data_IF_824231083815
#
_entry.id   IF_824231083815
#
_cell.length_a   1.000
_cell.length_b   1.000
_cell.length_c   1.000
_cell.angle_alpha   90.00
_cell.angle_beta   90.00
_cell.angle_gamma   90.00
#
_symmetry.space_group_name_H-M   'P 1'
#
loop_
_entity.id
_entity.type
_entity.pdbx_description
1 polymer ?
#
# COMPACT_ATOMS: atom_id res chain seq x y z
N UNK A 1 1.89 33.94 6.32
CA UNK A 1 1.32 32.84 5.58
C UNK A 1 1.24 31.45 6.08
N UNK A 2 1.71 31.57 7.60
CA UNK A 2 2.38 30.06 7.86
C UNK A 2 0.76 29.60 8.79
N UNK A 3 -0.56 30.16 8.56
CA UNK A 3 -1.90 29.68 9.18
C UNK A 3 -2.42 29.27 7.93
N UNK A 4 -2.75 29.39 7.06
CA UNK A 4 -3.67 29.40 6.02
C UNK A 4 -3.96 27.76 5.43
N UNK A 5 -5.06 27.57 5.63
CA UNK A 5 -5.28 25.97 4.87
C UNK A 5 -5.05 26.13 2.96
N UNK A 6 -4.90 25.16 2.80
CA UNK A 6 -4.27 24.82 1.45
C UNK A 6 -4.89 25.69 0.12
N UNK A 7 -6.36 26.04 0.20
CA UNK A 7 -7.14 26.44 -0.71
C UNK A 7 -6.78 27.65 -0.68
N UNK A 8 -6.72 28.62 0.49
CA UNK A 8 -6.13 29.82 0.03
C UNK A 8 -5.12 30.06 -0.08
N UNK A 9 -3.99 29.10 0.17
CA UNK A 9 -2.42 29.43 0.05
C UNK A 9 -2.51 28.70 -1.83
N UNK A 10 -3.04 28.07 -2.26
CA UNK A 10 -3.28 27.44 -3.86
C UNK A 10 -3.62 28.84 -4.61
N UNK A 11 -4.78 29.25 -4.05
CA UNK A 11 -5.60 30.31 -5.04
C UNK A 11 -4.76 31.70 -4.65
N UNK A 12 -4.16 32.01 -3.62
CA UNK A 12 -3.20 33.55 -3.73
C UNK A 12 -2.23 32.91 -4.67
N UNK A 13 -1.41 31.87 -4.80
CA UNK A 13 -0.19 31.83 -5.03
C UNK A 13 -0.46 31.89 -6.67
N UNK A 14 -1.74 31.50 -6.89
CA UNK A 14 -1.81 31.37 -8.25
C UNK A 14 -2.43 32.34 -9.18
N UNK A 15 -3.45 33.14 -8.43
CA UNK A 15 -4.08 34.22 -8.76
C UNK A 15 -2.77 35.82 -8.90
N UNK A 16 -1.76 35.58 -7.87
CA UNK A 16 -0.73 36.50 -7.45
C UNK A 16 0.20 36.31 -8.55
N UNK A 17 0.39 35.03 -9.81
CA UNK A 17 1.42 34.70 -10.73
C UNK A 17 0.67 35.06 -12.01
N UNK A 18 -0.69 34.59 -12.42
CA UNK A 18 -1.60 35.40 -13.11
C UNK A 18 -1.36 36.89 -13.57
N UNK A 19 -1.47 37.34 -12.15
CA UNK A 19 -1.82 39.25 -12.14
C UNK A 19 -0.44 39.70 -12.56
N UNK A 20 0.54 39.25 -11.60
CA UNK A 20 2.00 39.23 -12.62
C UNK A 20 2.63 39.39 -13.95
N UNK A 21 1.77 38.02 -14.35
CA UNK A 21 2.50 37.97 -15.83
C UNK A 21 1.06 38.87 -16.81
N UNK A 22 -0.48 39.32 -15.94
CA UNK A 22 -0.97 40.16 -16.69
C UNK A 22 -0.18 41.30 -17.08
N UNK A 23 -0.08 42.08 -15.96
CA UNK A 23 0.84 43.08 -15.37
C UNK A 23 1.71 43.15 -16.45
N UNK A 24 2.69 42.21 -16.84
CA UNK A 24 4.03 42.44 -17.45
C UNK A 24 3.75 42.47 -18.51
N UNK A 25 3.04 41.43 -19.46
CA UNK A 25 2.22 41.33 -20.59
C UNK A 25 2.21 42.61 -21.31
N UNK A 26 0.72 42.90 -20.60
CA UNK A 26 0.39 44.69 -20.52
C UNK A 26 1.27 45.61 -20.55
N UNK A 27 2.01 46.04 -19.50
CA UNK A 27 3.34 46.86 -20.04
C UNK A 27 4.29 46.51 -20.37
N UNK A 28 4.90 45.60 -21.23
CA UNK A 28 5.41 44.75 -22.80
C UNK A 28 4.79 45.83 -23.56
N UNK A 29 3.40 45.46 -23.71
CA UNK A 29 2.68 45.49 -25.29
C UNK A 29 2.74 47.44 -25.09
N UNK A 30 2.48 48.49 -23.75
CA UNK A 30 2.59 49.50 -23.88
C UNK A 30 4.06 50.40 -23.62
N UNK A 31 5.56 49.20 -23.46
CA UNK A 31 6.68 49.69 -24.01
C UNK A 31 6.90 49.75 -25.26
N UNK A 32 6.34 48.36 -25.86
CA UNK A 32 7.00 48.08 -27.01
C UNK A 32 6.28 48.74 -28.08
N UNK A 33 4.86 48.63 -28.12
CA UNK A 33 3.99 49.09 -29.25
C UNK A 33 4.19 50.67 -30.25
N UNK A 34 4.78 51.25 -29.20
CA UNK A 34 5.01 52.59 -30.18
C UNK A 34 6.41 53.00 -30.92
N UNK A 35 7.63 51.53 -30.42
CA UNK A 35 8.37 51.74 -31.38
C UNK A 35 8.51 50.72 -32.61
N UNK A 36 7.56 49.56 -32.34
CA UNK A 36 7.16 48.80 -33.44
C UNK A 36 6.46 49.23 -34.65
N UNK A 37 5.70 49.88 -34.13
CA UNK A 37 4.50 51.50 -34.99
C UNK A 37 5.46 51.53 -35.79
N UNK A 38 6.35 52.64 -35.16
CA UNK A 38 7.25 53.69 -35.68
C UNK A 38 8.09 52.80 -36.54
N UNK A 39 8.52 51.65 -36.69
CA UNK A 39 9.29 51.18 -37.45
C UNK A 39 8.88 50.16 -38.61
N UNK A 40 7.68 50.28 -38.27
CA UNK A 40 6.72 49.46 -39.88
C UNK A 40 5.98 50.77 -40.43
N UNK A 41 6.32 52.38 -39.88
CA UNK A 41 6.03 53.27 -40.57
C UNK A 41 7.24 54.01 -41.31
N UNK A 42 8.30 53.71 -40.76
CA UNK A 42 9.52 53.83 -41.59
C UNK A 42 9.84 53.29 -42.46
N UNK A 43 9.94 51.62 -42.33
CA UNK A 43 9.75 50.74 -43.65
C UNK A 43 8.89 50.93 -44.76
N UNK A 44 7.63 51.53 -44.47
CA UNK A 44 6.32 51.81 -45.42
C UNK A 44 7.06 52.77 -46.22
N UNK A 45 7.10 54.17 -45.58
CA UNK A 45 8.15 55.33 -46.13
C UNK A 45 8.54 54.94 -47.10
N UNK A 46 10.12 54.35 -47.17
CA UNK A 46 11.13 53.52 -47.50
C UNK A 46 10.27 52.71 -48.85
N UNK A 47 9.65 51.70 -48.75
CA UNK A 47 9.29 50.86 -50.09
C UNK A 47 8.57 52.50 -50.64
N UNK A 48 7.61 53.30 -49.90
CA UNK A 48 6.70 54.36 -51.09
C UNK A 48 7.66 54.96 -51.90
N UNK A 49 8.46 55.88 -51.25
CA UNK A 49 9.92 56.59 -51.70
C UNK A 49 10.43 55.80 -52.86
N UNK A 50 10.60 54.46 -52.76
CA UNK A 50 11.55 53.35 -53.72
C UNK A 50 10.66 53.35 -55.22
N UNK A 51 9.07 53.11 -54.71
CA UNK A 51 8.22 52.92 -55.69
C UNK A 51 7.91 54.07 -56.55
N UNK A 52 7.42 55.03 -55.94
CA UNK A 52 7.42 56.28 -56.27
C UNK A 52 8.64 56.96 -57.19
N UNK A 53 9.80 56.79 -56.54
CA UNK A 53 11.34 57.21 -57.57
C UNK A 53 11.40 55.83 -58.77
N UNK A 54 10.77 54.89 -58.78
CA UNK A 54 10.86 53.96 -59.86
C UNK A 54 10.00 54.32 -61.16
N UNK A 55 8.40 54.58 -60.33
CA UNK A 55 7.37 55.53 -61.44
C UNK A 55 7.88 56.75 -62.00
N UNK A 56 8.40 57.71 -61.53
CA UNK A 56 8.86 58.86 -61.77
C UNK A 56 10.23 59.08 -62.71
N UNK A 57 10.74 57.94 -62.54
CA UNK A 57 11.93 57.59 -63.08
C UNK A 57 11.80 57.94 -65.25
N UNK A 58 12.35 58.72 -65.44
CA UNK A 58 12.38 58.90 -67.50
C UNK A 58 11.14 60.03 -67.36
N UNK A 59 10.38 60.21 -67.13
CA UNK A 59 8.90 60.65 -66.80
C UNK A 59 9.57 62.52 -67.67
N UNK A 60 8.60 62.99 -68.08
CA UNK A 60 8.72 64.40 -68.31
C UNK A 60 8.22 65.59 -66.64
N UNK A 61 8.52 66.54 -67.14
CA UNK A 61 8.18 67.42 -65.82
C UNK A 61 6.45 67.16 -65.50
N UNK A 62 5.91 67.72 -66.61
CA UNK A 62 4.46 67.78 -66.48
C UNK A 62 4.00 66.15 -65.78
N UNK A 63 4.08 64.93 -66.66
CA UNK A 63 4.04 63.38 -66.15
C UNK A 63 4.73 63.76 -64.53
N UNK A 64 5.58 64.01 -64.36
CA UNK A 64 5.80 63.81 -62.98
C UNK A 64 5.21 64.41 -61.90
N UNK A 65 4.37 65.84 -62.21
CA UNK A 65 3.46 66.32 -61.01
C UNK A 65 2.67 65.14 -61.06
N UNK A 66 1.68 64.74 -62.00
CA UNK A 66 0.22 64.17 -61.95
C UNK A 66 0.56 63.18 -61.29
N UNK A 67 1.67 62.07 -61.48
CA UNK A 67 2.30 60.84 -61.32
C UNK A 67 2.16 61.23 -59.32
N UNK A 68 2.81 62.19 -59.14
CA UNK A 68 3.75 62.59 -57.39
C UNK A 68 2.07 63.14 -56.85
N UNK A 69 1.26 63.72 -57.66
CA UNK A 69 0.08 64.08 -57.17
C UNK A 69 -1.14 62.99 -56.67
N UNK A 70 -1.06 62.13 -57.80
CA UNK A 70 -2.19 60.66 -57.50
C UNK A 70 -1.07 59.80 -56.79
N UNK A 71 -0.35 60.00 -56.65
CA UNK A 71 0.43 59.37 -55.57
C UNK A 71 0.36 59.39 -53.92
N UNK A 72 0.26 61.28 -53.68
CA UNK A 72 0.31 61.32 -52.91
C UNK A 72 -0.96 60.81 -52.12
N UNK A 73 -1.93 61.56 -53.12
CA UNK A 73 -3.73 61.41 -52.82
C UNK A 73 -4.10 59.54 -52.03
N UNK A 74 -3.10 58.73 -53.29
CA UNK A 74 -3.56 57.70 -52.89
C UNK A 74 -2.74 56.24 -51.72
N UNK A 75 -2.03 57.27 -51.29
CA UNK A 75 -1.10 56.75 -50.30
C UNK A 75 -1.31 57.81 -49.00
N UNK A 76 -1.99 58.82 -49.00
CA UNK A 76 -1.85 59.71 -47.97
C UNK A 76 -0.75 60.12 -47.27
N UNK A 77 -0.08 60.86 -48.46
CA UNK A 77 1.66 61.19 -47.79
C UNK A 77 1.40 62.15 -48.49
N UNK A 78 2.71 63.70 -48.13
CA UNK A 78 3.08 64.84 -48.87
C UNK A 78 4.28 64.29 -49.45
N UNK A 79 4.37 64.80 -51.05
CA UNK A 79 5.64 64.95 -51.75
C UNK A 79 5.88 66.18 -52.11
N UNK A 80 7.34 66.22 -52.04
CA UNK A 80 7.85 67.75 -52.48
C UNK A 80 8.70 67.45 -53.66
N UNK A 81 8.79 67.74 -54.37
CA UNK A 81 9.37 67.91 -55.99
C UNK A 81 10.18 69.19 -56.20
N UNK A 82 11.38 69.02 -56.24
CA UNK A 82 12.25 69.97 -56.43
C UNK A 82 12.60 69.91 -58.26
N UNK A 83 12.27 70.68 -58.50
CA UNK A 83 12.27 70.76 -60.71
C UNK A 83 12.79 71.94 -60.68
N UNK A 84 14.14 72.01 -61.76
CA UNK A 84 14.54 73.67 -61.93
C UNK A 84 14.73 74.29 -60.62
N UNK A 85 14.91 73.78 -59.53
CA UNK A 85 15.12 74.49 -58.43
C UNK A 85 13.82 75.07 -57.53
N UNK A 86 13.03 75.04 -58.34
CA UNK A 86 11.44 75.11 -57.49
C UNK A 86 10.92 73.79 -56.81
N UNK A 87 10.66 74.17 -55.95
CA UNK A 87 9.95 73.44 -54.80
C UNK A 87 8.37 73.23 -54.75
N UNK A 88 7.95 72.40 -55.46
CA UNK A 88 6.07 71.89 -55.91
C UNK A 88 5.88 70.55 -55.17
N UNK A 89 4.76 71.21 -53.87
CA UNK A 89 4.06 69.98 -53.19
C UNK A 89 3.04 69.70 -53.24
N UNK A 90 2.60 68.43 -53.25
CA UNK A 90 1.82 67.64 -53.36
C UNK A 90 0.99 66.63 -52.45
N UNK A 91 0.00 67.15 -51.86
CA UNK A 91 -0.83 67.11 -50.68
C UNK A 91 -1.49 65.36 -50.92
N UNK A 92 -1.59 64.58 -49.75
CA UNK A 92 -2.65 63.83 -49.83
C UNK A 92 -3.00 63.58 -48.89
N UNK A 93 -2.68 64.39 -47.73
CA UNK A 93 -3.59 64.83 -46.72
C UNK A 93 -3.63 66.31 -46.55
N UNK A 94 -5.06 66.65 -45.55
CA UNK A 94 -4.92 68.18 -45.07
C UNK A 94 -3.56 68.24 -44.21
N UNK A 95 -2.77 68.69 -45.16
CA UNK A 95 -1.53 69.11 -44.25
C UNK A 95 -1.11 70.80 -44.01
N UNK A 96 -1.37 71.23 -43.17
CA UNK A 96 -1.14 72.77 -42.94
C UNK A 96 0.06 73.08 -43.81
N UNK A 97 0.07 73.90 -44.67
CA UNK A 97 1.20 75.19 -45.53
C UNK A 97 3.04 75.07 -44.57
N UNK A 98 3.21 73.62 -45.59
CA UNK A 98 4.95 73.96 -45.55
C UNK A 98 5.83 75.06 -46.23
N UNK A 99 5.26 76.32 -45.95
CA UNK A 99 6.28 77.23 -46.49
C UNK A 99 8.05 77.15 -46.00
N UNK A 100 8.82 76.18 -46.58
CA UNK A 100 10.20 76.07 -46.74
C UNK A 100 10.85 77.22 -47.56
N UNK A 101 11.00 78.34 -46.45
CA UNK A 101 12.14 79.65 -46.70
C UNK A 101 13.59 79.39 -46.20
N UNK A 102 14.64 78.81 -46.90
CA UNK A 102 16.06 78.34 -46.40
C UNK A 102 16.67 77.19 -45.68
N UNK A 103 17.66 76.49 -45.70
CA UNK A 103 18.26 75.43 -45.90
C UNK A 103 18.31 74.88 -43.98
N UNK A 104 17.44 74.01 -44.16
CA UNK A 104 17.33 73.62 -42.32
C UNK A 104 18.36 73.59 -42.00
N UNK A 105 18.57 74.19 -40.26
CA UNK A 105 19.17 73.49 -39.73
C UNK A 105 18.39 72.69 -38.60
N UNK A 106 18.85 71.73 -38.12
CA UNK A 106 17.62 70.54 -37.92
C UNK A 106 16.46 70.76 -36.18
N UNK A 107 16.60 72.33 -36.17
CA UNK A 107 16.45 72.38 -34.89
C UNK A 107 14.34 73.00 -35.04
N UNK A 108 14.03 73.53 -35.95
CA UNK A 108 12.34 74.16 -35.70
C UNK A 108 12.02 74.16 -37.17
N UNK A 109 11.12 73.66 -37.31
CA UNK A 109 9.86 73.18 -38.47
C UNK A 109 8.76 73.90 -38.44
N UNK A 110 8.47 75.01 -38.71
CA UNK A 110 7.35 76.12 -38.28
C UNK A 110 6.67 75.77 -38.97
N UNK A 111 5.52 74.92 -39.03
CA UNK A 111 4.73 74.92 -40.35
C UNK A 111 3.33 75.64 -40.01
N UNK A 112 2.69 76.81 -40.64
CA UNK A 112 1.58 78.23 -40.21
C UNK A 112 1.54 77.87 -38.69
N UNK A 113 2.07 78.25 -38.02
CA UNK A 113 2.09 78.82 -36.81
C UNK A 113 1.90 77.81 -35.58
N UNK A 114 1.78 76.50 -35.98
CA UNK A 114 1.88 75.58 -34.99
C UNK A 114 3.14 74.81 -35.03
N UNK A 115 3.37 74.45 -33.64
CA UNK A 115 5.16 73.99 -32.86
C UNK A 115 4.84 71.95 -33.63
N UNK A 116 5.04 71.80 -34.62
CA UNK A 116 5.10 70.55 -34.63
C UNK A 116 6.57 69.58 -34.27
N UNK A 117 6.19 69.18 -33.51
CA UNK A 117 7.68 68.07 -32.58
C UNK A 117 8.46 67.76 -34.29
N UNK A 118 9.55 67.63 -34.53
CA UNK A 118 10.27 67.28 -35.29
C UNK A 118 10.31 65.34 -35.71
N UNK A 119 10.00 64.94 -34.17
CA UNK A 119 9.94 63.87 -34.25
C UNK A 119 8.39 63.14 -34.95
N UNK A 120 7.64 63.97 -35.37
CA UNK A 120 5.91 63.05 -35.75
C UNK A 120 5.78 63.42 -37.03
N UNK A 121 7.48 63.56 -37.88
CA UNK A 121 6.77 63.67 -39.48
C UNK A 121 8.54 62.71 -39.57
N UNK A 122 8.09 61.51 -40.70
CA UNK A 122 8.97 60.56 -41.27
C UNK A 122 9.48 61.61 -42.52
N UNK A 123 10.65 62.18 -42.85
CA UNK A 123 10.81 62.02 -44.13
C UNK A 123 12.17 61.30 -44.85
N UNK A 124 11.98 60.86 -46.11
CA UNK A 124 12.58 60.32 -46.85
C UNK A 124 13.13 61.17 -48.33
N UNK A 125 14.27 61.11 -48.44
CA UNK A 125 14.42 61.86 -49.66
C UNK A 125 15.46 61.00 -50.81
N UNK A 126 15.04 61.02 -52.01
CA UNK A 126 15.80 60.57 -53.01
C UNK A 126 15.97 61.40 -54.11
N UNK A 127 16.52 61.06 -55.30
CA UNK A 127 16.73 61.78 -56.54
C UNK A 127 16.41 60.72 -58.04
N UNK A 128 15.94 61.27 -58.74
CA UNK A 128 15.05 60.54 -60.12
C UNK A 128 15.43 61.50 -60.78
N UNK A 129 16.52 60.96 -62.39
CA UNK A 129 16.84 60.93 -63.86
C UNK A 129 15.08 61.28 -64.10
N UNK A 130 14.85 62.59 -64.07
CA UNK A 130 13.92 62.47 -65.64
C UNK A 130 13.82 63.18 -67.40
N UNK A 131 13.45 63.41 -68.08
CA UNK A 131 13.64 63.68 -69.01
C UNK A 131 14.36 65.19 -69.29
N UNK A 132 14.39 66.03 -67.78
CA UNK A 132 14.59 67.46 -68.12
C UNK A 132 16.14 67.84 -67.13
N UNK A 133 16.21 66.74 -66.35
CA UNK A 133 17.12 66.30 -65.69
C UNK A 133 17.17 65.91 -64.11
N UNK A 134 18.32 65.91 -63.06
CA UNK A 134 17.96 65.11 -61.53
C UNK A 134 16.74 66.25 -60.86
N UNK A 135 15.80 65.68 -60.85
CA UNK A 135 14.59 65.69 -59.81
C UNK A 135 14.81 65.55 -58.34
N UNK A 136 14.61 66.38 -57.22
CA UNK A 136 14.57 65.81 -56.01
C UNK A 136 13.60 65.30 -55.40
N UNK A 137 13.36 64.18 -55.01
CA UNK A 137 11.62 64.07 -54.88
C UNK A 137 12.12 63.49 -52.90
N UNK A 138 11.00 64.43 -52.09
CA UNK A 138 10.82 63.90 -50.70
C UNK A 138 9.57 63.67 -50.41
N UNK A 139 9.43 62.94 -49.82
CA UNK A 139 7.93 62.27 -49.13
C UNK A 139 8.12 62.48 -47.55
N UNK A 140 7.10 62.87 -47.43
CA UNK A 140 6.99 62.92 -45.94
C UNK A 140 5.96 62.19 -45.41
N UNK A 141 5.76 61.83 -44.29
CA UNK A 141 4.86 60.79 -43.88
C UNK A 141 4.02 60.82 -42.59
N UNK A 142 3.23 61.57 -42.28
CA UNK A 142 2.60 61.98 -40.71
C UNK A 142 2.94 60.87 -39.78
N UNK A 143 3.38 60.91 -38.44
CA UNK A 143 3.52 60.15 -37.36
C UNK A 143 2.65 60.46 -36.27
N UNK A 144 1.81 61.48 -36.35
CA UNK A 144 0.14 61.56 -35.61
C UNK A 144 0.08 60.71 -35.37
N UNK A 145 -0.44 59.82 -36.89
CA UNK A 145 -0.99 58.36 -36.28
C UNK A 145 -0.59 57.24 -35.22
N UNK A 146 1.03 57.49 -34.77
CA UNK A 146 1.39 56.74 -33.97
C UNK A 146 1.11 57.28 -32.81
N UNK A 147 0.73 58.44 -32.23
CA UNK A 147 0.17 59.18 -31.27
C UNK A 147 -1.10 58.76 -30.72
N UNK A 148 -2.30 58.76 -31.95
CA UNK A 148 -3.42 58.59 -32.02
C UNK A 148 -3.33 56.66 -31.85
N UNK A 149 -2.98 55.76 -32.46
CA UNK A 149 -2.69 54.65 -31.57
C UNK A 149 -1.75 54.05 -30.63
N UNK A 150 -1.11 54.74 -29.94
CA UNK A 150 -0.91 54.93 -28.70
C UNK A 150 -1.96 55.52 -27.37
N UNK A 151 -2.66 55.95 -28.23
CA UNK A 151 -3.96 56.98 -27.18
C UNK A 151 -5.11 56.12 -27.13
N UNK A 152 -5.08 54.95 -28.57
CA UNK A 152 -6.19 54.04 -28.86
C UNK A 152 -5.69 53.02 -27.67
N UNK A 153 -4.43 52.70 -27.58
CA UNK A 153 -4.13 51.57 -27.23
C UNK A 153 -4.02 51.66 -25.33
N UNK A 154 -3.92 52.88 -25.12
CA UNK A 154 -4.03 53.85 -23.33
C UNK A 154 -5.48 53.55 -22.93
N UNK A 155 -6.51 53.84 -24.33
CA UNK A 155 -7.64 53.53 -23.92
C UNK A 155 -8.51 51.87 -24.21
N UNK A 156 -7.75 51.01 -24.39
CA UNK A 156 -8.58 49.83 -24.43
C UNK A 156 -7.98 49.19 -23.51
N UNK A 157 -6.47 49.50 -23.31
CA UNK A 157 -5.38 48.76 -22.72
C UNK A 157 -5.92 48.44 -20.62
N UNK A 158 -7.15 49.20 -19.90
CA UNK A 158 -7.67 49.08 -19.29
C UNK A 158 -8.95 47.79 -19.10
N UNK A 159 -9.48 47.91 -19.67
CA UNK A 159 -10.69 46.91 -20.43
C UNK A 159 -10.30 45.81 -20.48
N UNK A 160 -8.86 45.28 -21.90
CA UNK A 160 -8.29 43.86 -21.51
C UNK A 160 -7.85 43.55 -20.40
N UNK A 161 -7.09 44.57 -19.76
CA UNK A 161 -6.66 44.25 -18.21
C UNK A 161 -7.52 43.87 -16.99
N UNK A 162 -8.44 44.37 -17.36
CA UNK A 162 -9.83 44.05 -16.19
C UNK A 162 -10.43 43.00 -16.51
N UNK A 163 -10.48 42.69 -17.86
CA UNK A 163 -10.94 41.54 -18.48
C UNK A 163 -9.69 40.39 -17.93
N UNK A 164 -9.09 40.45 -18.41
CA UNK A 164 -8.04 39.16 -18.17
C UNK A 164 -7.82 38.94 -16.97
N UNK A 165 -8.23 40.15 -15.67
CA UNK A 165 -7.74 39.64 -14.39
C UNK A 165 -8.94 39.01 -13.84
N UNK A 166 -10.35 39.00 -14.17
CA UNK A 166 -11.56 38.50 -14.11
C UNK A 166 -11.41 37.21 -14.54
N UNK A 167 -10.69 36.64 -16.03
CA UNK A 167 -10.53 35.57 -16.04
C UNK A 167 -9.53 34.53 -15.17
N UNK A 168 -8.37 35.27 -14.81
CA UNK A 168 -7.31 34.93 -13.94
C UNK A 168 -7.96 34.43 -12.67
N UNK A 169 -9.18 35.42 -11.96
CA UNK A 169 -9.39 34.97 -10.88
C UNK A 169 -10.30 33.61 -10.94
N UNK A 170 -11.47 33.42 -12.38
CA UNK A 170 -12.68 31.73 -12.26
C UNK A 170 -11.10 31.42 -12.72
N UNK A 171 -10.31 31.30 -13.16
CA UNK A 171 -9.17 30.46 -13.57
C UNK A 171 -8.42 29.94 -12.02
N UNK A 172 -8.12 30.52 -11.31
CA UNK A 172 -7.27 30.08 -9.84
C UNK A 172 -8.20 29.58 -9.51
N UNK A 173 -9.79 30.41 -8.93
CA UNK A 173 -10.27 29.45 -8.05
C UNK A 173 -10.84 27.48 -8.78
N UNK A 174 -11.21 28.00 -9.87
CA UNK A 174 -11.45 26.21 -10.05
C UNK A 174 -10.31 25.55 -10.30
N UNK A 175 -9.05 26.26 -10.66
CA UNK A 175 -7.82 25.21 -10.56
C UNK A 175 -7.43 25.10 -8.98
N UNK A 176 -7.51 25.58 -8.05
CA UNK A 176 -7.82 25.69 -6.58
C UNK A 176 -8.95 24.83 -6.03
N UNK A 177 -9.86 24.87 -6.36
CA UNK A 177 -10.72 23.45 -6.14
C UNK A 177 -10.67 22.02 -6.74
N UNK A 178 -9.89 21.97 -7.92
CA UNK A 178 -9.87 20.94 -8.41
C UNK A 178 -8.98 20.17 -8.11
N UNK A 179 -7.49 20.97 -7.59
CA UNK A 179 -6.59 20.05 -6.61
C UNK A 179 -7.22 20.27 -5.38
N UNK A 180 -7.29 21.05 -4.32
CA UNK A 180 -7.35 21.16 -3.04
C UNK A 180 -8.35 20.16 -2.18
N UNK A 181 -9.04 20.31 -3.60
CA UNK A 181 -10.73 19.05 -2.59
C UNK A 181 -10.11 17.46 -2.72
N UNK A 182 -9.48 17.06 -3.82
CA UNK A 182 -9.39 15.28 -3.53
C UNK A 182 -7.89 15.68 -2.72
N UNK A 183 -7.04 16.38 -2.96
CA UNK A 183 -6.19 16.23 -1.48
C UNK A 183 -6.82 16.43 -0.32
N UNK A 184 -7.43 17.20 0.77
CA UNK A 184 -8.01 17.36 1.62
C UNK A 184 -8.93 15.85 1.97
N UNK A 185 -9.42 15.17 0.94
CA UNK A 185 -10.57 14.37 0.98
C UNK A 185 -9.55 13.36 1.57
N UNK A 186 -8.59 13.04 1.17
CA UNK A 186 -6.94 12.15 1.02
C UNK A 186 -6.65 12.35 2.53
N UNK A 187 -6.62 13.49 2.86
CA UNK A 187 -5.47 13.62 4.33
C UNK A 187 -6.82 13.79 5.22
N UNK A 188 -8.27 13.49 5.23
CA UNK A 188 -9.13 13.35 6.11
C UNK A 188 -9.29 11.54 6.24
N UNK A 189 -9.57 10.97 5.22
CA UNK A 189 -9.41 9.61 4.94
C UNK A 189 -8.60 8.86 5.52
N UNK A 190 -7.27 9.29 5.45
CA UNK A 190 -5.94 9.00 5.86
C UNK A 190 -6.01 9.18 7.48
N UNK A 191 -6.62 10.27 7.98
CA UNK A 191 -6.92 10.51 9.94
C UNK A 191 -7.73 9.51 10.38
N UNK A 192 -8.87 9.03 9.71
CA UNK A 192 -9.82 7.80 9.87
C UNK A 192 -9.03 6.14 9.70
N UNK A 193 -7.97 6.53 8.80
CA UNK A 193 -7.37 5.18 8.44
C UNK A 193 -6.07 4.97 9.78
N UNK A 194 -5.63 5.90 10.53
CA UNK A 194 -4.60 6.21 11.34
C UNK A 194 -5.31 5.55 12.71
N UNK A 195 -6.81 6.14 13.11
CA UNK A 195 -7.70 5.52 13.93
C UNK A 195 -8.28 4.07 13.78
N UNK A 196 -7.99 3.33 12.61
CA UNK A 196 -8.32 1.80 12.33
C UNK A 196 -9.34 1.66 12.09
N UNK A 197 -10.06 2.57 11.82
CA UNK A 197 -12.06 2.88 11.21
C UNK A 197 -11.58 1.76 10.20
N UNK A 198 -12.90 1.17 9.89
CA UNK A 198 -13.02 -0.45 8.92
C UNK A 198 -13.60 0.26 7.61
N UNK A 199 -13.80 1.06 7.74
CA UNK A 199 -14.58 1.85 6.07
C UNK A 199 -14.04 2.92 6.21
N UNK A 200 -12.86 3.21 6.45
CA UNK A 200 -11.69 4.47 5.82
C UNK A 200 -10.99 4.25 4.83
N UNK A 201 -11.76 4.43 3.43
CA UNK A 201 -11.54 4.36 2.16
C UNK A 201 -11.30 5.33 1.34
N UNK A 202 -10.20 5.70 0.51
CA UNK A 202 -10.70 7.13 -0.40
C UNK A 202 -11.34 6.65 -1.65
N UNK A 203 -12.24 6.91 -1.70
CA UNK A 203 -13.26 7.00 -3.29
C UNK A 203 -13.00 8.03 -3.73
N UNK A 204 -11.68 8.10 -4.70
CA UNK A 204 -11.52 9.18 -5.81
C UNK A 204 -12.54 9.00 -7.61
N UNK A 205 -13.09 9.99 -7.98
CA UNK A 205 -13.53 9.90 -8.90
C UNK A 205 -12.63 9.56 -10.53
N UNK A 206 -11.58 10.24 -10.14
CA UNK A 206 -10.28 10.39 -11.43
C UNK A 206 -9.82 9.12 -11.94
N UNK A 207 -8.96 9.34 -13.03
CA UNK A 207 -8.52 8.16 -13.60
C UNK A 207 -6.76 9.50 -13.40
N UNK A 208 -6.75 10.34 -12.61
CA UNK A 208 -5.39 10.93 -12.67
C UNK A 208 -4.61 10.19 -11.34
N UNK A 209 -3.30 11.27 -11.09
CA UNK A 209 -2.10 11.04 -10.39
C UNK A 209 -2.66 10.71 -8.82
N UNK A 210 -3.63 11.59 -8.79
CA UNK A 210 -4.45 11.90 -7.29
C UNK A 210 -5.37 10.32 -6.79
N UNK A 211 -6.13 9.81 -8.05
CA UNK A 211 -6.52 8.69 -7.83
C UNK A 211 -5.69 7.67 -7.78
N UNK A 212 -4.50 7.71 -8.39
CA UNK A 212 -3.32 6.49 -8.73
C UNK A 212 -2.97 6.25 -6.77
N UNK A 213 -2.75 7.87 -6.57
CA UNK A 213 -2.18 7.91 -5.07
C UNK A 213 -3.31 7.53 -3.62
N UNK A 214 -4.69 7.67 -4.29
CA UNK A 214 -5.81 6.95 -3.41
C UNK A 214 -5.98 5.85 -3.57
N UNK A 215 -5.42 5.28 -4.82
CA UNK A 215 -6.14 3.34 -4.58
C UNK A 215 -4.64 2.77 -3.85
N UNK A 216 -3.58 3.44 -4.10
CA UNK A 216 -2.12 2.90 -3.44
C UNK A 216 -2.68 3.00 -1.80
N UNK A 217 -2.75 4.16 -1.31
CA UNK A 217 -2.94 4.37 -0.07
C UNK A 217 -4.35 3.05 0.53
N UNK A 218 -5.06 3.34 -0.31
CA UNK A 218 -6.25 2.12 0.34
C UNK A 218 -5.68 0.36 -0.18
N UNK A 219 -4.50 0.27 -1.00
CA UNK A 219 -3.95 -0.67 -0.56
C UNK A 219 -3.10 -1.10 0.47
N UNK A 220 -2.32 -0.31 0.86
CA UNK A 220 -1.36 -0.11 2.15
C UNK A 220 -2.45 -0.61 3.18
N UNK A 221 -3.66 0.56 3.51
CA UNK A 221 -4.04 0.49 4.41
C UNK A 221 -4.99 -1.11 4.54
N UNK A 222 -5.38 -1.83 3.83
CA UNK A 222 -6.04 -3.30 3.81
C UNK A 222 -5.04 -4.30 3.84
N UNK A 223 -3.69 -3.70 3.22
CA UNK A 223 -2.09 -4.80 3.52
C UNK A 223 -1.94 -4.85 5.16
N UNK A 224 -1.94 -3.36 5.89
CA UNK A 224 -1.70 -2.94 7.06
C UNK A 224 -3.24 -3.70 8.28
N UNK A 225 -3.94 -3.72 7.93
CA UNK A 225 -5.17 -4.33 8.79
C UNK A 225 -5.68 -5.76 8.32
N UNK A 226 -4.99 -6.70 7.32
CA UNK A 226 -4.95 -7.85 7.50
C UNK A 226 -3.55 -8.30 8.08
N UNK A 227 -2.50 -7.84 8.13
CA UNK A 227 -1.35 -7.64 8.93
C UNK A 227 -1.76 -8.21 10.61
N UNK A 228 -2.16 -6.77 10.77
CA UNK A 228 -2.66 -6.57 12.24
C UNK A 228 -3.45 -7.51 12.54
N UNK A 229 -4.52 -8.08 12.02
CA UNK A 229 -5.66 -9.36 12.27
C UNK A 229 -5.12 -10.53 11.96
N UNK A 230 -3.62 -10.60 11.56
CA UNK A 230 -3.20 -11.83 11.46
C UNK A 230 -2.43 -12.19 12.59
N UNK A 231 -1.37 -11.12 13.19
CA UNK A 231 -1.07 -10.92 14.61
C UNK A 231 -1.71 -11.26 15.47
N UNK A 232 -3.23 -10.17 15.84
CA UNK A 232 -4.16 -10.58 16.49
C UNK A 232 -4.20 -12.04 16.91
N UNK A 233 -4.88 -12.75 16.15
CA UNK A 233 -4.92 -14.19 15.89
C UNK A 233 -3.91 -15.15 16.17
N UNK A 234 -2.80 -14.86 15.59
CA UNK A 234 -1.45 -15.53 16.20
C UNK A 234 -1.18 -15.28 18.18
N UNK A 235 -1.57 -14.15 18.44
CA UNK A 235 -1.43 -13.56 19.64
C UNK A 235 -1.96 -14.14 20.96
N UNK A 236 -3.46 -14.44 19.84
CA UNK A 236 -4.65 -15.24 21.13
C UNK A 236 -4.20 -16.72 20.75
N UNK A 237 -3.57 -17.00 19.58
CA UNK A 237 -3.40 -18.53 19.23
C UNK A 237 -1.71 -18.82 20.72
N UNK A 238 -0.78 -18.07 20.54
CA UNK A 238 0.00 -17.78 21.60
C UNK A 238 -0.34 -18.31 23.01
N UNK A 239 -1.78 -17.19 23.53
CA UNK A 239 -1.82 -17.41 24.91
C UNK A 239 -2.37 -18.15 25.01
N UNK A 240 -3.25 -18.88 24.08
CA UNK A 240 -3.80 -20.25 24.45
C UNK A 240 -3.31 -20.90 25.04
N UNK A 241 -2.01 -21.69 24.02
CA UNK A 241 -1.17 -22.55 24.38
C UNK A 241 -0.59 -22.37 25.39
N UNK A 242 0.21 -21.06 25.94
CA UNK A 242 0.60 -20.46 27.23
C UNK A 242 -0.23 -21.12 28.54
N UNK A 243 -1.52 -21.05 28.33
CA UNK A 243 -2.60 -21.02 29.39
C UNK A 243 -2.61 -22.65 29.54
N UNK A 244 -2.41 -23.34 28.19
CA UNK A 244 -2.62 -24.97 28.69
C UNK A 244 -1.33 -25.25 29.13
N UNK A 245 -0.23 -25.15 28.93
CA UNK A 245 1.31 -24.97 29.22
C UNK A 245 0.74 -24.66 30.38
N UNK A 246 0.80 -23.90 31.02
CA UNK A 246 0.61 -23.59 32.59
C UNK A 246 -0.27 -24.39 33.31
N UNK A 247 -1.63 -24.56 32.88
CA UNK A 247 -2.21 -25.43 33.46
C UNK A 247 -1.82 -27.23 33.69
N UNK A 248 -1.36 -27.53 32.85
CA UNK A 248 -0.29 -28.60 32.46
C UNK A 248 0.83 -28.63 33.58
N UNK A 249 1.24 -27.50 33.89
CA UNK A 249 2.62 -27.65 34.85
C UNK A 249 2.06 -27.75 36.14
N UNK A 250 0.53 -26.80 36.60
CA UNK A 250 -0.08 -26.64 38.07
C UNK A 250 -0.34 -28.47 37.80
N UNK A 251 -1.14 -28.78 37.15
CA UNK A 251 -1.83 -30.24 37.42
C UNK A 251 -0.61 -31.25 37.74
N UNK A 252 0.69 -31.24 36.87
CA UNK A 252 1.94 -31.69 37.18
C UNK A 252 2.28 -31.77 38.73
N UNK A 253 2.23 -30.40 39.11
CA UNK A 253 2.91 -30.24 40.12
C UNK A 253 1.62 -30.75 41.74
N UNK A 254 0.31 -30.31 41.50
CA UNK A 254 -0.16 -31.57 42.29
C UNK A 254 -0.38 -33.10 42.44
N UNK A 255 -0.18 -33.17 41.52
CA UNK A 255 -0.24 -34.98 41.02
C UNK A 255 1.30 -35.50 41.56
N UNK A 256 1.99 -34.56 41.71
CA UNK A 256 3.50 -35.02 42.31
C UNK A 256 3.56 -34.85 43.91
N UNK A 257 2.63 -33.86 43.75
CA UNK A 257 3.02 -33.53 45.57
C UNK A 257 2.14 -34.03 46.26
N UNK A 258 0.97 -35.05 45.99
CA UNK A 258 0.15 -36.86 46.35
C UNK A 258 1.43 -37.32 47.09
N UNK A 259 1.30 -37.90 46.27
CA UNK A 259 2.44 -39.66 46.19
C UNK A 259 3.84 -39.31 47.15
N UNK A 260 4.57 -37.81 47.04
CA UNK A 260 5.31 -37.70 47.60
C UNK A 260 5.13 -37.25 49.08
N UNK A 261 4.01 -36.69 49.48
CA UNK A 261 3.51 -36.94 50.74
C UNK A 261 3.11 -37.89 51.57
N UNK A 262 2.55 -38.83 50.79
CA UNK A 262 2.19 -40.38 50.94
C UNK A 262 3.78 -40.82 51.40
N UNK A 263 4.76 -41.09 50.59
CA UNK A 263 5.64 -41.50 50.68
C UNK A 263 6.47 -41.02 52.15
N UNK A 264 6.52 -39.78 52.30
CA UNK A 264 7.09 -39.28 53.49
C UNK A 264 6.41 -39.51 54.67
N UNK A 265 4.99 -39.73 54.86
CA UNK A 265 4.13 -40.15 55.69
C UNK A 265 4.47 -42.17 56.54
N UNK A 266 5.01 -43.14 54.60
CA UNK A 266 5.23 -43.94 55.14
C UNK A 266 6.45 -44.37 55.50
N UNK A 267 7.40 -43.59 55.37
CA UNK A 267 8.89 -43.57 55.58
C UNK A 267 9.26 -43.15 57.54
N UNK A 268 8.41 -41.91 57.27
CA UNK A 268 8.26 -41.24 58.99
C UNK A 268 7.66 -42.65 59.83
N UNK A 269 6.45 -43.33 59.64
CA UNK A 269 5.51 -44.11 60.36
C UNK A 269 6.91 -45.22 60.61
N UNK A 270 7.94 -45.83 59.59
CA UNK A 270 8.78 -46.73 59.66
C UNK A 270 10.08 -46.44 60.50
N UNK A 271 10.45 -44.95 60.54
CA UNK A 271 11.30 -44.61 61.08
C UNK A 271 11.23 -44.21 62.91
N UNK A 272 9.46 -43.83 62.87
CA UNK A 272 8.90 -43.89 64.16
C UNK A 272 8.87 -45.09 65.12
N UNK A 273 8.65 -46.31 64.55
CA UNK A 273 8.20 -47.08 64.67
C UNK A 273 7.24 -47.78 65.40
N UNK A 274 6.24 -46.99 64.23
CA UNK A 274 5.06 -47.07 64.27
C UNK A 274 4.21 -48.42 63.40
N UNK A 275 5.08 -48.52 62.79
CA UNK A 275 4.75 -49.88 61.89
C UNK A 275 5.19 -51.25 62.52
N UNK A 276 4.10 -52.32 62.68
CA UNK A 276 4.68 -53.25 63.59
C UNK A 276 5.75 -54.07 62.47
N UNK A 277 6.60 -54.68 63.07
CA UNK A 277 7.43 -55.02 62.09
C UNK A 277 7.21 -56.17 61.54
N UNK A 278 6.10 -57.10 61.51
CA UNK A 278 5.65 -57.89 60.57
C UNK A 278 5.18 -56.90 58.99
N UNK A 279 4.64 -55.87 59.25
CA UNK A 279 4.78 -55.39 58.17
C UNK A 279 5.51 -54.05 57.34
N UNK A 280 6.63 -53.80 58.35
CA UNK A 280 7.60 -52.62 57.78
C UNK A 280 8.57 -53.25 56.32
N UNK A 281 8.39 -54.55 56.02
CA UNK A 281 9.21 -54.72 54.35
C UNK A 281 7.95 -54.76 53.40
N UNK A 282 6.39 -54.90 53.77
CA UNK A 282 5.61 -54.70 52.52
C UNK A 282 5.53 -53.10 52.98
N UNK A 283 5.68 -52.19 53.88
CA UNK A 283 5.58 -50.75 53.78
C UNK A 283 6.81 -50.09 52.63
N UNK A 284 7.86 -51.11 52.86
CA UNK A 284 9.16 -50.29 52.70
C UNK A 284 9.42 -50.90 50.66
N UNK A 285 8.56 -51.47 50.28
CA UNK A 285 8.31 -52.51 49.27
C UNK A 285 6.95 -51.20 48.58
N UNK A 286 5.70 -50.77 49.01
CA UNK A 286 5.00 -50.14 48.87
C UNK A 286 5.62 -48.84 48.55
N UNK A 287 6.75 -48.16 49.61
CA UNK A 287 7.68 -46.84 49.30
C UNK A 287 8.55 -46.99 47.92
N UNK A 288 9.08 -48.27 47.78
CA UNK A 288 9.87 -48.22 46.58
C UNK A 288 9.19 -48.05 45.41
N UNK A 289 7.56 -48.87 45.04
CA UNK A 289 7.16 -48.10 44.01
C UNK A 289 6.27 -47.28 43.75
N UNK A 290 6.18 -46.47 45.40
CA UNK A 290 5.66 -44.85 45.10
C UNK A 290 6.92 -44.30 44.04
N UNK A 291 8.19 -44.65 44.60
CA UNK A 291 9.27 -43.48 44.20
C UNK A 291 9.41 -44.30 42.41
N UNK A 292 9.51 -45.32 42.26
CA UNK A 292 9.32 -45.87 40.75
C UNK A 292 8.55 -45.11 39.92
N UNK A 293 6.68 -44.64 40.64
CA UNK A 293 5.91 -44.39 40.20
C UNK A 293 6.08 -42.42 39.99
N UNK A 294 6.57 -42.11 40.53
CA UNK A 294 7.30 -40.93 40.87
C UNK A 294 8.05 -40.53 39.70
N UNK A 295 9.10 -41.00 39.63
CA UNK A 295 10.13 -41.20 38.71
C UNK A 295 9.61 -41.80 37.30
N UNK A 296 8.55 -42.27 36.86
CA UNK A 296 7.81 -42.07 35.45
C UNK A 296 7.42 -41.40 35.21
N UNK A 297 6.29 -40.67 36.34
CA UNK A 297 5.39 -39.50 36.39
C UNK A 297 6.01 -38.18 35.92
N UNK A 298 7.41 -38.24 36.20
CA UNK A 298 8.88 -37.27 36.33
C UNK A 298 9.29 -37.29 34.39
N UNK A 299 9.28 -38.46 34.45
CA UNK A 299 9.91 -38.76 32.80
C UNK A 299 8.87 -38.10 32.00
N UNK A 300 7.65 -38.86 31.62
CA UNK A 300 6.35 -38.13 31.47
C UNK A 300 6.01 -37.17 31.08
N UNK A 301 6.13 -36.63 32.09
CA UNK A 301 6.10 -34.87 32.24
C UNK A 301 6.69 -34.01 31.29
N UNK A 302 8.60 -34.41 31.32
CA UNK A 302 9.37 -34.24 30.40
C UNK A 302 9.34 -34.23 29.19
N UNK A 303 9.32 -35.18 29.05
CA UNK A 303 8.37 -35.94 27.38
C UNK A 303 7.99 -35.62 26.85
N UNK A 304 6.68 -34.85 27.65
CA UNK A 304 5.35 -34.28 26.89
C UNK A 304 5.36 -32.95 27.11
N UNK A 305 6.43 -32.45 27.61
CA UNK A 305 6.91 -30.73 28.05
C UNK A 305 7.51 -30.42 26.50
N UNK A 306 8.51 -31.58 26.07
CA UNK A 306 9.20 -31.42 24.59
C UNK A 306 8.63 -32.07 23.57
N UNK A 307 7.91 -32.51 23.33
CA UNK A 307 6.79 -33.46 22.24
C UNK A 307 6.40 -32.56 21.30
N UNK A 308 5.52 -31.09 21.88
CA UNK A 308 4.73 -30.61 20.98
C UNK A 308 6.31 -30.22 19.46
N UNK A 309 6.65 -29.18 19.94
CA UNK A 309 7.89 -28.77 18.88
C UNK A 309 9.14 -29.73 17.84
N UNK A 310 8.75 -31.09 18.33
CA UNK A 310 9.51 -31.71 18.03
C UNK A 310 8.98 -33.19 17.00
N UNK A 311 7.01 -32.67 17.10
CA UNK A 311 6.58 -33.52 16.53
C UNK A 311 6.13 -33.01 14.77
N UNK A 312 6.61 -31.69 14.51
CA UNK A 312 6.71 -31.39 13.51
C UNK A 312 8.27 -31.06 12.57
N UNK A 313 8.77 -31.47 13.59
CA UNK A 313 10.19 -31.93 12.77
C UNK A 313 10.79 -33.37 12.28
N UNK A 314 11.81 -33.41 11.20
CA UNK A 314 12.02 -34.53 10.78
C UNK A 314 11.16 -35.76 10.27
N UNK A 315 10.00 -35.26 9.77
CA UNK A 315 8.88 -35.81 8.74
C UNK A 315 9.67 -36.57 7.69
N UNK A 316 8.93 -37.70 7.76
CA UNK A 316 8.89 -38.94 6.93
C UNK A 316 7.99 -39.60 6.23
N UNK A 317 7.90 -40.04 4.88
CA UNK A 317 6.50 -40.79 4.42
C UNK A 317 6.91 -42.76 5.06
N UNK A 318 5.91 -42.30 5.82
CA UNK A 318 6.06 -43.81 6.94
C UNK A 318 4.49 -44.87 6.39
N UNK A 319 4.67 -46.27 6.45
CA UNK A 319 3.83 -47.19 6.50
C UNK A 319 3.17 -47.21 8.13
N UNK A 320 1.66 -46.82 7.88
CA UNK A 320 0.97 -46.83 9.30
C UNK A 320 0.85 -48.28 9.92
N UNK A 321 0.19 -48.98 8.56
CA UNK A 321 0.31 -50.39 9.08
C UNK A 321 1.00 -51.50 9.70
N UNK A 322 2.27 -50.92 9.16
CA UNK A 322 3.80 -51.80 9.86
C UNK A 322 3.95 -51.40 11.34
N UNK A 323 3.77 -49.91 11.08
CA UNK A 323 3.89 -49.26 12.27
C UNK A 323 3.14 -49.60 13.49
N UNK A 324 1.83 -49.87 13.15
CA UNK A 324 0.64 -50.86 14.42
C UNK A 324 1.08 -51.57 14.30
N UNK A 325 1.66 -52.96 13.77
CA UNK A 325 2.12 -54.53 13.71
C UNK A 325 2.85 -54.26 14.29
N UNK A 326 4.09 -53.42 14.44
CA UNK A 326 4.96 -53.22 15.61
C UNK A 326 4.80 -53.20 16.47
N UNK A 327 3.69 -51.97 16.88
CA UNK A 327 3.70 -51.91 18.17
C UNK A 327 2.60 -52.61 18.93
N UNK A 328 1.84 -53.43 17.92
CA UNK A 328 1.04 -54.59 18.73
C UNK A 328 1.80 -55.43 18.96
N UNK A 329 3.05 -56.15 18.33
CA UNK A 329 3.96 -57.06 18.81
C UNK A 329 4.65 -56.62 19.95
N UNK A 330 5.33 -55.78 20.07
CA UNK A 330 5.92 -55.34 21.67
C UNK A 330 4.61 -54.92 22.56
N UNK A 331 3.40 -54.88 22.62
CA UNK A 331 2.10 -55.80 23.60
C UNK A 331 2.01 -56.54 23.50
N UNK A 332 1.97 -57.44 22.50
CA UNK A 332 1.64 -59.30 22.64
C UNK A 332 1.82 -59.78 24.12
N UNK A 333 2.85 -59.72 24.48
CA UNK A 333 2.98 -60.85 26.05
C UNK A 333 2.33 -60.05 26.80
N UNK A 334 2.42 -58.80 27.15
CA UNK A 334 1.47 -58.10 28.04
C UNK A 334 0.02 -57.97 28.11
N UNK A 335 -0.38 -58.65 26.89
CA UNK A 335 -1.80 -58.86 25.98
C UNK A 335 -2.21 -60.20 26.95
N UNK A 336 -1.45 -61.31 26.58
CA UNK A 336 -1.31 -62.48 26.72
C UNK A 336 -1.35 -62.86 28.03
N UNK A 337 -0.97 -61.95 29.10
CA UNK A 337 -0.94 -62.64 30.54
C UNK A 337 -1.74 -61.92 31.29
N UNK A 338 -3.47 -61.23 30.24
CA UNK A 338 -4.04 -60.70 30.92
C UNK A 338 -5.28 -61.58 29.58
N UNK A 339 -4.64 -62.58 28.78
CA UNK A 339 -5.28 -63.30 28.23
C UNK A 339 -6.81 -62.41 26.91
N UNK A 340 -5.95 -61.44 26.48
CA UNK A 340 -6.25 -61.02 25.21
C UNK A 340 -5.91 -61.18 23.87
N UNK A 341 -7.04 -60.84 23.22
CA UNK A 341 -6.73 -61.68 21.60
C UNK A 341 -6.36 -60.11 20.87
N UNK A 342 -5.51 -60.00 20.26
CA UNK A 342 -5.32 -58.97 18.84
C UNK A 342 -6.17 -59.37 17.74
N UNK A 343 -7.76 -58.57 17.53
CA UNK A 343 -7.51 -58.71 15.79
C UNK A 343 -7.37 -57.45 15.05
N UNK A 344 -6.55 -58.03 14.47
CA UNK A 344 -5.87 -56.54 13.42
C UNK A 344 -6.36 -56.80 11.72
N UNK A 345 -7.08 -55.81 11.35
CA UNK A 345 -7.17 -55.45 10.01
C UNK A 345 -6.71 -54.31 9.42
N UNK A 346 -5.56 -54.43 8.76
CA UNK A 346 -4.77 -53.57 8.59
C UNK A 346 -4.60 -53.20 6.72
N UNK A 347 -5.08 -52.28 6.47
CA UNK A 347 -4.88 -51.90 4.84
C UNK A 347 -3.67 -51.15 4.78
N UNK A 348 -3.11 -51.17 3.70
CA UNK A 348 -1.87 -50.67 3.60
C UNK A 348 -2.22 -48.82 3.57
N UNK A 349 -1.06 -48.07 4.56
CA UNK A 349 -1.62 -46.84 4.69
C UNK A 349 -0.09 -45.94 4.80
N UNK A 350 -0.10 -45.06 3.73
CA UNK A 350 1.09 -44.30 3.78
C UNK A 350 0.94 -42.16 4.48
N UNK A 351 1.53 -42.42 5.12
CA UNK A 351 1.54 -41.04 5.90
C UNK A 351 2.86 -40.02 5.83
N UNK A 352 2.31 -38.68 5.97
CA UNK A 352 3.99 -38.13 6.21
C UNK A 352 3.98 -37.58 7.86
N UNK A 353 4.92 -37.87 8.23
CA UNK A 353 4.89 -37.86 9.96
C UNK A 353 6.35 -38.06 10.68
N UNK A 354 6.70 -37.44 11.78
CA UNK A 354 8.06 -38.11 12.71
C UNK A 354 7.61 -39.39 12.74
N UNK A 355 8.77 -40.47 13.11
CA UNK A 355 8.14 -41.83 13.44
C UNK A 355 7.96 -42.03 14.84
N UNK A 356 9.28 -40.88 15.56
CA UNK A 356 8.93 -40.96 16.61
C UNK A 356 7.55 -40.91 17.48
N UNK A 357 7.06 -39.59 16.99
CA UNK A 357 5.92 -39.11 17.24
C UNK A 357 4.82 -40.17 16.95
N UNK A 358 4.96 -40.52 15.76
CA UNK A 358 3.53 -41.47 15.97
C UNK A 358 3.70 -42.81 16.09
N UNK A 359 4.69 -43.23 16.51
CA UNK A 359 5.18 -44.82 17.77
C UNK A 359 4.62 -43.99 18.59
N UNK A 360 4.90 -43.10 19.36
CA UNK A 360 4.41 -42.79 20.74
C UNK A 360 2.87 -42.63 20.76
N UNK A 361 2.05 -42.28 19.91
CA UNK A 361 0.99 -41.90 19.95
C UNK A 361 0.22 -43.26 19.72
N UNK A 362 1.06 -44.23 18.77
CA UNK A 362 0.26 -45.41 18.86
C UNK A 362 0.65 -46.45 20.42
N UNK A 363 1.83 -46.74 20.47
CA UNK A 363 2.18 -46.74 22.06
C UNK A 363 1.13 -46.38 23.16
N UNK A 364 1.04 -45.48 23.05
CA UNK A 364 0.20 -44.87 24.10
C UNK A 364 -1.41 -45.46 23.50
N UNK A 365 -2.09 -45.37 22.68
CA UNK A 365 -3.52 -45.54 22.21
C UNK A 365 -3.72 -47.38 22.67
N UNK A 366 -2.28 -48.08 22.33
CA UNK A 366 -2.57 -49.72 22.23
C UNK A 366 -2.29 -50.21 23.92
N UNK A 367 -1.31 -49.45 24.56
CA UNK A 367 -1.15 -50.17 26.06
C UNK A 367 -2.26 -49.05 26.79
N UNK A 368 -3.22 -47.94 26.29
CA UNK A 368 -4.42 -48.06 26.94
C UNK A 368 -5.37 -48.80 26.93
N UNK A 369 -5.19 -49.22 26.19
CA UNK A 369 -6.51 -50.51 25.01
C UNK A 369 -6.31 -51.97 25.98
N UNK A 370 -4.87 -52.45 26.13
CA UNK A 370 -4.22 -53.33 26.68
C UNK A 370 -4.59 -53.47 28.24
N UNK A 371 -3.86 -52.10 28.94
CA UNK A 371 -4.68 -51.82 30.19
C UNK A 371 -5.81 -51.76 30.52
N UNK A 372 -6.68 -51.73 30.09
CA UNK A 372 -8.29 -50.71 30.41
C UNK A 372 -9.11 -52.23 29.91
N UNK A 373 -9.06 -52.99 28.70
CA UNK A 373 -9.50 -54.32 28.44
C UNK A 373 -9.76 -55.01 29.81
N UNK A 374 -10.94 -55.21 29.23
CA UNK A 374 -11.25 -56.85 30.36
C UNK A 374 -10.76 -58.20 30.18
N UNK A 375 -10.26 -58.86 31.42
CA UNK A 375 -9.72 -59.80 31.05
C UNK A 375 -10.06 -61.17 30.15
N UNK A 376 -9.37 -61.30 28.90
CA UNK A 376 -10.43 -62.93 28.04
C UNK A 376 -11.05 -61.67 27.15
N UNK A 377 -10.97 -60.60 26.90
CA UNK A 377 -11.57 -59.98 25.76
C UNK A 377 -10.87 -59.84 24.48
N UNK A 378 -11.18 -59.20 23.41
CA UNK A 378 -10.47 -59.03 22.12
C UNK A 378 -10.05 -57.56 21.98
N UNK A 379 -9.29 -56.80 21.21
CA UNK A 379 -8.99 -55.43 21.03
C UNK A 379 -8.66 -55.93 19.40
N UNK A 380 -9.59 -54.73 19.05
CA UNK A 380 -9.73 -54.73 17.54
C UNK A 380 -8.94 -53.55 17.06
N UNK A 381 -8.29 -53.37 15.79
CA UNK A 381 -6.98 -52.57 15.70
C UNK A 381 -7.53 -52.73 13.77
N UNK A 382 -8.40 -51.72 13.22
CA UNK A 382 -8.67 -51.67 12.21
C UNK A 382 -7.97 -50.27 11.26
N UNK A 383 -7.49 -50.45 9.83
CA UNK A 383 -7.34 -49.20 9.24
C UNK A 383 -8.04 -49.34 7.90
N UNK A 384 -9.07 -48.84 7.52
CA UNK A 384 -9.51 -48.16 6.50
C UNK A 384 -9.52 -46.94 6.21
N UNK A 385 -9.92 -46.43 4.76
CA UNK A 385 -9.77 -45.02 4.56
C UNK A 385 -9.28 -44.18 4.93
N UNK A 386 -7.51 -44.62 5.24
CA UNK A 386 -7.56 -43.53 5.60
C UNK A 386 -7.41 -43.33 7.26
N UNK A 387 -8.58 -44.46 8.07
CA UNK A 387 -8.94 -43.63 9.59
C UNK A 387 -8.19 -44.86 9.96
N UNK A 388 -7.90 -44.77 11.29
CA UNK A 388 -7.22 -46.05 12.12
C UNK A 388 -8.47 -45.91 13.14
N UNK A 389 -8.75 -46.59 13.40
CA UNK A 389 -9.47 -47.68 14.91
C UNK A 389 -8.99 -48.62 15.55
N UNK A 390 -8.90 -48.08 17.29
CA UNK A 390 -8.81 -48.75 17.86
C UNK A 390 -9.81 -49.68 18.98
N UNK A 391 -10.72 -50.16 19.02
CA UNK A 391 -11.59 -50.65 20.30
C UNK A 391 -10.99 -51.73 21.01
N UNK A 392 -11.70 -51.51 22.14
CA UNK A 392 -11.67 -52.59 23.28
C UNK A 392 -12.41 -52.59 24.00
N UNK A 393 -12.45 -53.68 24.67
CA UNK A 393 -13.92 -53.91 25.33
C UNK A 393 -13.75 -53.56 27.16
N UNK A 394 -14.36 -52.53 27.66
CA UNK A 394 -14.19 -52.04 29.06
C UNK A 394 -15.53 -51.75 29.41
N UNK A 395 -15.61 -51.40 30.70
CA UNK A 395 -16.94 -50.83 31.26
C UNK A 395 -17.06 -49.83 30.44
N UNK A 396 -18.06 -49.69 29.79
CA UNK A 396 -18.67 -48.35 29.12
C UNK A 396 -18.53 -47.11 29.69
N UNK A 397 -17.83 -46.21 29.20
CA UNK A 397 -17.54 -44.83 29.74
C UNK A 397 -18.74 -43.56 29.22
N UNK A 398 -19.39 -42.99 30.21
CA UNK A 398 -20.65 -41.77 29.44
C UNK A 398 -19.71 -41.06 28.24
N UNK A 399 -20.20 -40.19 27.50
CA UNK A 399 -19.67 -39.01 26.43
C UNK A 399 -18.98 -38.04 27.03
N UNK A 400 -18.98 -37.86 28.88
CA UNK A 400 -18.44 -37.13 29.21
C UNK A 400 -17.28 -37.41 29.51
N UNK A 401 -17.27 -38.45 29.93
CA UNK A 401 -16.32 -39.01 30.55
C UNK A 401 -14.94 -39.34 29.43
N UNK A 402 -15.40 -40.15 28.10
CA UNK A 402 -14.97 -39.85 27.19
C UNK A 402 -14.29 -38.31 26.15
N UNK A 403 -14.79 -37.13 27.28
CA UNK A 403 -14.12 -35.66 26.65
C UNK A 403 -13.05 -35.60 27.62
N UNK A 404 -13.09 -36.28 28.61
CA UNK A 404 -12.12 -35.96 29.82
C UNK A 404 -11.06 -36.96 29.85
N UNK A 405 -11.29 -37.63 29.26
CA UNK A 405 -9.94 -38.57 29.11
C UNK A 405 -8.29 -37.92 28.41
N UNK A 406 -9.15 -36.96 27.74
CA UNK A 406 -7.89 -35.85 27.52
C UNK A 406 -7.07 -34.83 28.09
N UNK A 407 -7.68 -34.93 29.59
CA UNK A 407 -7.44 -33.66 30.44
C UNK A 407 -6.26 -34.38 30.83
N UNK A 408 -5.01 -33.72 30.99
CA UNK A 408 -3.73 -34.08 32.35
C UNK A 408 -4.22 -34.68 33.61
N UNK A 409 -3.45 -35.53 33.33
CA UNK A 409 -3.57 -36.41 34.79
C UNK A 409 -5.27 -36.76 34.92
N UNK A 410 -5.72 -36.96 34.17
CA UNK A 410 -7.27 -37.59 34.54
C UNK A 410 -7.55 -39.17 34.69
N UNK A 411 -8.16 -39.92 35.77
CA UNK A 411 -8.27 -40.95 35.77
C UNK A 411 -9.92 -41.36 35.87
N UNK A 412 -10.23 -42.08 35.61
CA UNK A 412 -11.71 -42.84 36.44
C UNK A 412 -11.52 -42.91 37.71
N UNK A 413 -12.61 -42.57 38.68
CA UNK A 413 -12.68 -42.77 39.80
C UNK A 413 -12.51 -44.64 40.51
N UNK A 414 -13.18 -45.26 39.24
CA UNK A 414 -12.92 -46.93 40.10
C UNK A 414 -12.03 -47.98 39.63
N UNK A 415 -10.98 -46.59 38.90
CA UNK A 415 -9.15 -47.40 38.97
C UNK A 415 -8.27 -46.53 40.36
N UNK A 416 -9.19 -46.19 41.39
CA UNK A 416 -8.54 -45.71 42.62
C UNK A 416 -8.57 -46.96 43.53
N UNK A 417 -9.37 -47.53 43.35
CA UNK A 417 -9.49 -48.63 43.98
C UNK A 417 -8.99 -50.22 43.94
N UNK A 418 -7.77 -50.52 44.78
CA UNK A 418 -7.70 -52.26 45.00
C UNK A 418 -7.17 -52.67 43.80
N UNK A 419 -6.49 -52.15 42.67
CA UNK A 419 -5.16 -52.84 41.97
C UNK A 419 -4.34 -51.97 41.71
N UNK A 420 -3.02 -52.38 41.43
CA UNK A 420 -1.62 -51.15 41.42
C UNK A 420 -1.94 -51.11 39.69
N UNK A 421 -2.63 -50.47 39.43
CA UNK A 421 -2.74 -49.83 37.86
C UNK A 421 -2.11 -48.83 37.83
N UNK A 422 -0.66 -49.22 37.43
CA UNK A 422 0.18 -47.99 36.84
C UNK A 422 0.07 -47.44 36.13
N UNK A 423 -0.24 -46.12 36.00
CA UNK A 423 -0.59 -45.29 34.93
C UNK A 423 -0.41 -43.66 35.58
N UNK A 424 0.51 -43.00 34.67
CA UNK A 424 0.13 -41.30 34.94
C UNK A 424 -0.59 -40.66 34.77
N UNK A 425 -1.93 -40.90 33.64
CA UNK A 425 -2.75 -40.23 33.35
C UNK A 425 -2.40 -39.34 32.37
N UNK A 426 -1.27 -39.42 31.75
CA UNK A 426 -0.87 -38.53 30.71
C UNK A 426 -0.68 -38.62 29.55
N UNK A 427 -0.81 -40.02 29.30
CA UNK A 427 -0.54 -40.95 27.52
C UNK A 427 -1.89 -40.28 27.04
N UNK A 428 -2.83 -40.16 27.17
CA UNK A 428 -4.22 -39.94 26.47
C UNK A 428 -3.65 -38.06 25.71
N UNK A 429 -3.25 -37.34 27.18
CA UNK A 429 -2.60 -35.78 26.90
C UNK A 429 -1.98 -36.31 25.96
N UNK A 430 -0.87 -36.78 26.10
CA UNK A 430 -0.22 -36.73 24.94
C UNK A 430 0.07 -37.33 23.43
N UNK A 431 -1.27 -38.14 23.53
CA UNK A 431 -1.75 -38.03 22.33
C UNK A 431 -2.73 -36.97 21.72
N UNK A 432 -3.23 -36.14 22.55
CA UNK A 432 -4.21 -35.02 21.90
C UNK A 432 -2.83 -33.91 21.24
N UNK A 433 -1.90 -33.85 22.69
CA UNK A 433 -0.80 -32.59 21.92
C UNK A 433 -0.27 -33.06 20.42
N UNK A 434 0.23 -34.25 20.43
CA UNK A 434 1.04 -34.95 19.37
C UNK A 434 -0.16 -34.97 17.98
N UNK A 435 -1.23 -35.29 18.24
CA UNK A 435 -2.43 -34.90 17.03
C UNK A 435 -2.81 -33.91 16.43
N UNK A 436 -2.76 -32.95 17.52
CA UNK A 436 -3.82 -31.32 17.64
C UNK A 436 -2.29 -30.75 16.92
N UNK A 437 -1.00 -30.76 17.16
CA UNK A 437 0.06 -30.06 16.37
C UNK A 437 0.10 -30.72 15.06
N UNK A 438 -0.34 -31.85 14.73
CA UNK A 438 -0.23 -32.39 13.35
C UNK A 438 -1.28 -31.98 12.35
N UNK A 439 -2.55 -31.37 13.45
CA UNK A 439 -3.87 -31.21 12.92
C UNK A 439 -4.56 -31.92 12.26
N UNK A 440 -4.50 -33.39 12.84
CA UNK A 440 -5.30 -34.37 12.47
C UNK A 440 -6.11 -34.70 13.52
N UNK A 441 -7.46 -34.92 13.17
CA UNK A 441 -8.31 -35.32 13.53
C UNK A 441 -8.69 -36.82 14.50
N UNK A 442 -9.26 -36.33 15.86
CA UNK A 442 -9.75 -37.53 16.49
C UNK A 442 -10.72 -37.70 17.48
N UNK A 443 -11.07 -38.98 17.75
CA UNK A 443 -12.13 -39.13 18.22
C UNK A 443 -12.18 -40.38 19.47
N UNK A 444 -12.82 -39.95 20.40
CA UNK A 444 -12.68 -41.35 21.71
C UNK A 444 -14.20 -41.53 22.17
N UNK A 445 -15.19 -42.55 21.75
CA UNK A 445 -16.09 -42.44 21.84
C UNK A 445 -16.28 -43.62 22.80
N UNK A 446 -17.62 -43.65 23.27
CA UNK A 446 -18.19 -45.44 23.68
C UNK A 446 -18.80 -46.22 23.00
N UNK A 447 -18.42 -47.34 23.04
CA UNK A 447 -19.20 -48.43 21.79
C UNK A 447 -20.18 -49.08 22.86
N UNK A 448 -20.92 -50.24 22.36
CA UNK A 448 -21.77 -51.04 23.65
C UNK A 448 -21.08 -51.88 24.11
N UNK A 449 -19.95 -52.10 24.33
CA UNK A 449 -19.39 -53.49 25.23
C UNK A 449 -17.77 -52.85 25.41
N UNK A 450 -17.60 -51.11 25.02
CA UNK A 450 -16.35 -50.97 25.50
C UNK A 450 -16.27 -49.08 24.80
N UNK A 451 -15.00 -48.78 24.69
CA UNK A 451 -14.53 -47.71 23.41
C UNK A 451 -14.02 -47.84 22.74
N UNK A 452 -13.90 -46.82 21.39
CA UNK A 452 -13.38 -46.63 20.50
C UNK A 452 -12.11 -45.51 20.48
N UNK A 453 -11.17 -45.81 19.74
CA UNK A 453 -10.00 -44.48 19.47
C UNK A 453 -9.94 -44.54 18.02
N UNK A 454 -10.09 -43.36 17.46
CA UNK A 454 -10.03 -43.06 16.03
C UNK A 454 -8.78 -41.62 15.89
N UNK A 455 -8.37 -42.48 14.87
CA UNK A 455 -7.65 -41.19 14.13
C UNK A 455 -7.68 -40.91 12.41
N UNK A 456 -8.27 -39.99 12.13
CA UNK A 456 -8.04 -39.72 10.92
C UNK A 456 -7.42 -39.10 10.16
N UNK A 457 -6.38 -39.93 9.45
CA UNK A 457 -5.26 -38.93 8.79
C UNK A 457 -5.04 -38.32 7.62
N UNK A 458 -6.52 -38.12 6.99
CA UNK A 458 -6.43 -37.84 5.73
C UNK A 458 -7.58 -35.70 5.85
N UNK A 459 -7.46 -35.66 7.49
CA UNK A 459 -7.60 -34.47 7.69
C UNK A 459 -6.00 -33.55 7.95
N UNK A 460 -5.50 -32.94 7.33
CA UNK A 460 -4.50 -32.01 7.81
C UNK A 460 -5.44 -30.47 7.35
N UNK A 461 -5.97 -30.50 8.79
CA UNK A 461 -6.43 -28.93 9.25
C UNK A 461 -5.50 -28.22 9.16
N UNK A 462 -5.39 -26.97 7.66
CA UNK A 462 -4.60 -26.51 7.69
C UNK A 462 -4.20 -25.23 8.42
N UNK A 463 -3.22 -25.69 9.20
CA UNK A 463 -2.09 -24.80 10.01
C UNK A 463 -1.81 -23.59 9.31
N UNK A 464 -2.24 -22.65 8.79
CA UNK A 464 -1.61 -21.81 8.08
C UNK A 464 -0.50 -21.30 8.80
N UNK A 465 0.80 -21.89 8.66
CA UNK A 465 2.10 -21.30 9.23
C UNK A 465 2.13 -20.86 7.42
N UNK A 466 2.12 -19.83 7.29
CA UNK A 466 2.63 -18.98 6.55
C UNK A 466 4.47 -18.56 6.15
N UNK A 467 4.86 -20.17 5.76
CA UNK A 467 6.12 -19.46 5.35
C UNK A 467 6.59 -18.40 4.44
N UNK A 468 6.86 -17.83 4.80
CA UNK A 468 7.53 -16.35 4.19
C UNK A 468 8.81 -16.67 4.24
N UNK A 469 9.16 -17.65 3.37
CA UNK A 469 10.90 -17.56 2.55
C UNK A 469 10.72 -16.60 1.67
N UNK A 470 11.66 -15.13 2.29
CA UNK A 470 11.80 -13.91 1.19
C UNK A 470 13.28 -14.79 0.48
N UNK A 471 12.82 -15.23 -0.60
CA UNK A 471 13.65 -15.67 -1.75
C UNK A 471 13.94 -14.36 -1.94
N UNK A 472 15.04 -13.65 -1.51
CA UNK A 472 16.16 -12.61 -2.40
C UNK A 472 16.38 -13.53 -3.42
N UNK A 473 15.84 -12.68 -4.35
CA UNK A 473 16.94 -12.65 -6.11
C UNK A 473 17.29 -11.70 -5.88
N UNK A 474 19.11 -11.19 -5.95
CA UNK A 474 19.43 -10.74 -6.94
C UNK A 474 19.97 -11.12 -7.98
N UNK A 475 19.32 -10.27 -8.81
CA UNK A 475 20.00 -9.89 -10.20
C UNK A 475 19.71 -8.87 -10.74
N UNK A 476 21.00 -8.43 -12.21
CA UNK A 476 21.81 -7.43 -11.83
C UNK A 476 21.55 -5.88 -12.34
#
# INVERSE_FOLDING_TARGET
>A
MKHLTLFPKTFLASISMLAAMIIIAHGLIYLLMPAVYLQQKQQTAESQIVDLSRQLRGQSADTMRQTARSFALRHNVTITLTIDGRDETFQGFQAVNIIAEQPVDTSLVTIAGEHIDPASIIIRTTTVRGSAGIVSVKLLADVESVNQAKAATLRILPYTMTASLLVALIFSYCYSQFITRPIRRMAKVTTAMQQLHPDAHYVGKGQDEIAVLGNNVNRLYDNLRRTIQSLERENAHITRLEKEKIAFLHAASHELKTPLASLRIMLENIQLGVTPAAEREQQLAESLATVDRLAAMVQDTLRTSQTAEQAVARQKTLRVDQLVEYVINDYQLLASTRKLVFAADLTPLKVRANPDMLQRVLSNVISNAVRYSNRGSTISVRIHHNVLSVTNQCKPLSTRECTRVFEPFYRLRQSRGKTNKIGSGIGLYTVKLLLDARGWSYQFTPVKDGVRFIIDFSTERQTTIANHRTTHTSKP
#
